data_IF_557971060920
#
_entry.id   IF_557971060920
#
_cell.length_a   1.000
_cell.length_b   1.000
_cell.length_c   1.000
_cell.angle_alpha   90.00
_cell.angle_beta   90.00
_cell.angle_gamma   90.00
#
_symmetry.space_group_name_H-M   'P 1'
#
loop_
_entity.id
_entity.type
_entity.pdbx_description
1 polymer ?
#
# COMPACT_ATOMS: atom_id res chain seq x y z
N UNK A 1 22.81 12.65 -20.82
CA UNK A 1 23.02 12.89 -19.90
C UNK A 1 21.77 13.76 -18.77
N UNK A 2 21.49 15.13 -19.84
CA UNK A 2 20.13 15.99 -20.04
C UNK A 2 18.92 14.72 -19.59
N UNK A 3 18.31 13.72 -20.70
CA UNK A 3 17.16 13.05 -20.40
C UNK A 3 16.88 12.26 -18.67
N UNK A 4 17.98 12.15 -17.95
CA UNK A 4 18.16 10.94 -17.47
C UNK A 4 18.06 11.64 -15.79
N UNK A 5 18.40 13.31 -16.16
CA UNK A 5 17.90 14.24 -14.37
C UNK A 5 16.64 14.74 -15.04
N UNK A 6 16.33 14.48 -16.34
CA UNK A 6 14.73 14.94 -16.40
C UNK A 6 13.99 14.00 -15.50
N UNK A 7 14.19 12.77 -15.96
CA UNK A 7 13.59 11.42 -15.61
C UNK A 7 13.34 11.31 -14.13
N UNK A 8 14.35 11.84 -13.30
CA UNK A 8 14.31 11.99 -11.79
C UNK A 8 13.70 12.89 -11.09
N UNK A 9 13.80 14.16 -11.89
CA UNK A 9 12.96 14.87 -11.26
C UNK A 9 11.94 15.00 -11.71
N UNK A 10 11.18 14.16 -12.78
CA UNK A 10 9.83 13.92 -13.09
C UNK A 10 9.37 12.73 -12.16
N UNK A 11 9.74 12.17 -11.72
CA UNK A 11 10.10 11.30 -10.96
C UNK A 11 10.01 11.24 -9.27
N UNK A 12 10.38 12.57 -8.79
CA UNK A 12 10.70 13.06 -7.50
C UNK A 12 9.36 13.78 -7.92
N UNK A 13 8.61 14.40 -8.67
CA UNK A 13 7.53 15.15 -8.49
C UNK A 13 6.50 14.98 -8.98
N UNK A 14 6.11 13.50 -9.31
CA UNK A 14 5.12 12.23 -9.48
C UNK A 14 5.27 11.78 -8.09
N UNK A 15 6.18 11.32 -7.33
CA UNK A 15 6.28 11.02 -6.25
C UNK A 15 5.60 11.66 -4.88
N UNK A 16 6.12 12.92 -4.40
CA UNK A 16 5.71 13.98 -3.93
C UNK A 16 4.04 14.28 -4.20
N UNK A 17 3.62 14.15 -5.54
CA UNK A 17 2.30 14.43 -6.13
C UNK A 17 1.26 13.03 -5.37
N UNK A 18 1.64 11.67 -5.28
CA UNK A 18 1.22 10.55 -4.80
C UNK A 18 1.29 10.35 -3.49
N UNK A 19 2.73 11.16 -2.92
CA UNK A 19 2.70 10.19 -1.33
C UNK A 19 1.06 11.85 -0.59
N UNK A 20 0.99 13.01 -1.23
CA UNK A 20 -0.04 13.84 -1.29
C UNK A 20 -1.53 13.35 -1.35
N UNK A 21 -1.76 12.85 -2.76
CA UNK A 21 -3.36 11.71 -2.54
C UNK A 21 -3.19 11.10 -1.24
N UNK A 22 -2.22 10.46 -1.31
CA UNK A 22 -1.95 9.45 -0.30
C UNK A 22 -2.70 9.32 1.37
N UNK A 23 -2.14 10.18 1.64
CA UNK A 23 -2.73 11.45 2.75
C UNK A 23 -3.73 11.82 2.62
N UNK A 24 -4.48 12.25 1.50
CA UNK A 24 -5.77 12.91 1.59
C UNK A 24 -6.94 11.51 1.91
N UNK A 25 -6.42 10.47 1.00
CA UNK A 25 -7.66 9.18 1.24
C UNK A 25 -7.10 8.36 2.91
N UNK A 26 -5.59 8.52 3.57
CA UNK A 26 -5.19 8.13 4.83
C UNK A 26 -6.31 8.96 5.75
N UNK A 27 -6.16 10.58 5.27
CA UNK A 27 -7.42 10.93 6.33
C UNK A 27 -8.71 10.80 6.37
N UNK A 28 -9.24 10.48 4.99
CA UNK A 28 -10.39 9.87 4.49
C UNK A 28 -11.12 8.47 5.68
N UNK A 29 -10.30 7.67 5.13
CA UNK A 29 -10.33 6.21 5.76
C UNK A 29 -9.88 6.52 7.43
N UNK A 30 -9.28 7.76 8.08
CA UNK A 30 -9.26 7.76 9.75
C UNK A 30 -10.58 8.43 9.86
N UNK A 31 -11.35 9.19 9.20
CA UNK A 31 -12.87 9.96 9.33
C UNK A 31 -13.78 8.77 9.51
N UNK A 32 -13.46 7.26 8.63
CA UNK A 32 -13.96 6.07 8.34
C UNK A 32 -13.83 5.29 9.98
N UNK A 33 -12.75 5.73 10.98
CA UNK A 33 -12.37 4.99 11.79
C UNK A 33 -11.57 4.14 11.60
N UNK A 34 -10.53 4.09 10.92
CA UNK A 34 -9.28 3.19 10.39
C UNK A 34 -8.27 4.09 11.04
N UNK A 35 -7.03 3.37 11.74
CA UNK A 35 -6.06 3.51 11.95
C UNK A 35 -5.00 4.10 11.31
N UNK A 36 -4.75 4.86 11.35
CA UNK A 36 -4.10 6.27 10.82
C UNK A 36 -2.18 5.45 10.41
N UNK A 37 -1.82 4.81 9.55
CA UNK A 37 -0.67 4.30 9.23
C UNK A 37 0.07 4.76 8.40
N UNK A 38 -0.14 5.95 7.66
CA UNK A 38 0.57 6.70 6.93
C UNK A 38 1.68 7.23 7.44
N UNK A 39 1.70 7.70 8.82
CA UNK A 39 2.91 8.32 9.18
C UNK A 39 4.29 7.05 9.90
N UNK A 40 3.66 5.49 9.84
CA UNK A 40 4.54 4.64 9.65
C UNK A 40 5.31 4.46 8.56
N UNK A 41 4.07 4.21 7.55
CA UNK A 41 4.60 4.68 5.93
C UNK A 41 5.42 5.48 5.51
N UNK A 42 5.31 6.69 6.05
CA UNK A 42 6.90 7.57 5.85
C UNK A 42 7.71 7.62 6.59
N UNK A 43 8.14 6.72 8.04
CA UNK A 43 9.01 6.93 8.67
C UNK A 43 9.81 5.56 7.99
N UNK A 44 9.37 4.18 6.89
CA UNK A 44 9.99 3.49 6.18
C UNK A 44 10.26 4.54 4.71
N UNK A 45 9.72 4.99 4.19
CA UNK A 45 10.00 5.58 3.03
C UNK A 45 11.42 6.37 3.40
N UNK A 46 11.79 7.19 4.39
CA UNK A 46 12.89 7.83 5.20
C UNK A 46 13.85 6.62 5.44
N UNK A 47 13.45 5.92 5.96
CA UNK A 47 14.88 4.52 6.55
C UNK A 47 15.36 4.03 5.22
N UNK A 48 14.79 3.70 4.05
CA UNK A 48 14.80 3.14 3.22
C UNK A 48 16.21 4.42 2.05
N UNK A 49 15.74 5.69 1.95
CA UNK A 49 16.63 6.60 1.53
C UNK A 49 18.02 6.39 2.61
N UNK A 50 17.66 6.70 3.81
CA UNK A 50 18.85 6.85 4.41
C UNK A 50 19.38 5.32 4.24
N UNK A 51 19.40 4.26 4.00
CA UNK A 51 19.99 3.05 4.05
C UNK A 51 21.24 3.29 2.92
N UNK A 52 20.11 4.01 1.36
CA UNK A 52 20.80 3.88 0.08
C UNK A 52 21.67 4.93 0.20
N UNK A 53 21.66 5.78 0.76
CA UNK A 53 22.70 7.16 1.11
C UNK A 53 23.97 6.10 1.76
N UNK A 54 23.76 5.92 2.52
CA UNK A 54 25.10 4.71 3.67
C UNK A 54 25.56 4.03 3.01
N UNK A 55 24.75 3.11 2.01
CA UNK A 55 24.71 1.75 0.84
C UNK A 55 26.30 2.51 0.38
N UNK A 56 25.51 3.86 -0.55
CA UNK A 56 26.28 4.36 -1.49
C UNK A 56 27.85 4.74 -0.73
N UNK A 57 28.31 5.43 0.22
CA UNK A 57 29.15 5.94 1.20
C UNK A 57 29.87 4.57 1.38
N UNK A 58 29.63 3.69 1.68
CA UNK A 58 29.96 2.45 1.91
C UNK A 58 30.77 1.92 1.02
N UNK A 59 30.18 1.70 -0.74
CA UNK A 59 30.87 1.14 -1.30
C UNK A 59 31.97 2.12 -1.67
N UNK A 60 31.71 3.44 -1.81
CA UNK A 60 32.95 4.45 -2.11
C UNK A 60 34.11 3.88 -1.10
N UNK A 61 34.07 4.20 -0.03
CA UNK A 61 35.03 3.91 1.35
C UNK A 61 35.84 2.31 0.91
N UNK A 62 34.82 1.57 0.90
CA UNK A 62 35.32 0.06 0.52
C UNK A 62 36.26 0.00 -1.14
N UNK A 63 36.10 0.87 -1.98
CA UNK A 63 36.67 0.81 -3.16
C UNK A 63 37.79 1.74 -3.48
N UNK A 64 37.55 3.10 -2.33
CA UNK A 64 38.63 4.05 -2.59
C UNK A 64 40.46 3.42 -1.40
N UNK A 65 39.38 2.19 -0.47
CA UNK A 65 40.42 2.21 0.58
C UNK A 65 41.87 1.00 -0.08
N UNK A 66 41.68 0.01 -0.99
CA UNK A 66 42.43 -0.63 -1.76
C UNK A 66 42.90 0.46 -2.73
N UNK A 67 42.92 1.34 -3.45
CA UNK A 67 43.51 2.19 -4.44
C UNK A 67 44.44 2.70 -3.59
N UNK A 68 44.44 3.16 -2.09
CA UNK A 68 45.17 4.48 -1.49
C UNK A 68 46.48 3.17 -1.13
N UNK A 69 45.64 1.96 -0.60
CA UNK A 69 46.74 1.25 0.04
C UNK A 69 47.89 0.44 -1.10
N UNK A 70 47.55 -0.10 -2.14
CA UNK A 70 47.96 -1.07 -2.88
C UNK A 70 48.95 0.36 -4.29
N UNK A 71 47.81 1.55 -4.02
CA UNK A 71 48.25 2.46 -5.10
C UNK A 71 49.87 3.23 -5.33
N UNK A 72 50.65 3.23 -5.41
CA UNK A 72 52.08 3.97 -5.32
C UNK A 72 51.37 5.52 -5.77
N UNK A 73 51.88 6.06 -4.81
CA UNK A 73 51.18 7.91 -5.22
C UNK A 73 50.63 8.59 -6.27
N UNK A 74 49.48 8.09 -6.36
CA UNK A 74 48.50 8.32 -7.15
C UNK A 74 47.90 9.71 -6.79
N UNK A 75 48.17 10.40 -7.99
CA UNK A 75 47.84 12.28 -8.32
C UNK A 75 46.31 12.10 -7.51
N UNK A 76 46.36 13.15 -6.33
CA UNK A 76 45.18 13.31 -5.91
C UNK A 76 43.48 13.30 -6.86
N UNK A 77 44.20 14.01 -8.47
CA UNK A 77 43.72 14.29 -9.47
C UNK A 77 42.97 13.00 -9.75
N UNK A 78 43.48 11.73 -10.13
CA UNK A 78 43.50 10.24 -10.46
C UNK A 78 42.14 9.88 -9.58
N UNK A 79 42.22 9.60 -8.21
CA UNK A 79 41.63 9.43 -7.22
C UNK A 79 40.19 10.01 -7.43
N UNK A 80 40.13 11.82 -7.64
CA UNK A 80 38.53 12.58 -7.29
C UNK A 80 38.14 11.98 -8.79
N UNK A 81 38.58 11.67 -9.98
CA UNK A 81 37.99 10.88 -11.13
C UNK A 81 37.46 9.83 -10.60
N UNK A 82 37.93 9.18 -10.29
CA UNK A 82 38.26 7.22 -9.68
C UNK A 82 36.76 7.74 -8.65
N UNK A 83 36.49 8.96 -8.09
CA UNK A 83 35.12 9.07 -6.85
C UNK A 83 33.75 9.41 -8.06
N UNK A 84 34.49 10.50 -9.03
CA UNK A 84 33.57 10.52 -9.65
C UNK A 84 32.47 9.63 -11.19
N UNK A 85 33.61 8.95 -11.19
CA UNK A 85 33.21 7.65 -11.85
C UNK A 85 32.33 6.75 -11.17
N UNK A 86 33.11 6.30 -10.03
CA UNK A 86 31.73 5.25 -8.92
C UNK A 86 30.68 6.23 -8.93
N UNK A 87 30.84 7.19 -8.32
CA UNK A 87 29.32 8.35 -7.96
C UNK A 87 28.35 8.37 -9.60
N UNK A 88 29.02 8.39 -10.29
CA UNK A 88 28.12 8.42 -11.32
C UNK A 88 27.21 7.04 -12.05
N UNK A 89 28.55 6.20 -11.98
CA UNK A 89 28.18 4.29 -11.75
C UNK A 89 27.10 3.59 -10.71
N UNK A 90 26.98 4.29 -9.70
CA UNK A 90 25.65 4.00 -8.77
C UNK A 90 24.85 5.00 -8.59
N UNK A 91 24.76 5.83 -8.93
CA UNK A 91 23.44 6.78 -8.75
C UNK A 91 22.46 6.30 -9.77
N UNK A 92 22.46 5.95 -11.23
CA UNK A 92 21.48 4.88 -11.90
C UNK A 92 20.83 4.10 -11.02
N UNK A 93 21.88 2.45 -10.69
CA UNK A 93 21.88 1.58 -9.36
C UNK A 93 20.58 2.09 -8.28
N UNK A 94 20.70 3.44 -8.25
CA UNK A 94 20.49 3.56 -6.27
C UNK A 94 18.77 4.06 -6.67
N UNK A 95 19.13 4.83 -7.73
CA UNK A 95 17.61 5.43 -8.08
C UNK A 95 16.78 4.80 -8.95
N UNK A 96 17.07 3.58 -9.51
CA UNK A 96 16.34 2.30 -9.79
C UNK A 96 15.58 1.76 -8.60
N UNK A 97 16.91 1.44 -7.66
CA UNK A 97 16.23 0.43 -6.40
C UNK A 97 15.49 1.24 -5.22
N UNK A 98 16.03 2.58 -5.38
CA UNK A 98 14.45 3.64 -4.55
C UNK A 98 13.35 3.24 -5.20
N UNK A 99 13.20 3.64 -6.38
CA UNK A 99 11.90 3.82 -7.32
C UNK A 99 11.04 2.30 -7.19
N UNK A 100 11.85 1.16 -7.02
CA UNK A 100 11.34 -0.44 -6.99
C UNK A 100 10.96 -0.48 -5.66
N UNK A 101 11.79 -0.13 -4.31
CA UNK A 101 11.24 -0.01 -3.19
C UNK A 101 10.66 1.26 -2.84
N UNK A 102 10.07 2.35 -3.25
CA UNK A 102 9.12 3.05 -2.95
C UNK A 102 7.90 2.76 -3.40
N UNK A 103 7.68 2.46 -4.90
CA UNK A 103 6.50 1.66 -5.35
C UNK A 103 5.98 1.00 -4.91
N UNK A 104 6.86 -0.40 -4.47
CA UNK A 104 6.29 -1.40 -3.42
C UNK A 104 6.08 -1.12 -2.32
N UNK A 105 6.39 -0.08 -1.56
CA UNK A 105 6.12 -0.06 -0.03
C UNK A 105 4.69 0.29 -0.50
N UNK A 106 4.42 1.60 -1.33
CA UNK A 106 3.26 2.36 -1.66
C UNK A 106 2.09 1.02 -2.03
N UNK A 107 2.69 0.31 -2.92
CA UNK A 107 1.52 -0.94 -3.64
C UNK A 107 1.14 -1.69 -2.53
N UNK A 108 1.85 -2.28 -1.74
CA UNK A 108 1.41 -2.67 -0.51
C UNK A 108 0.68 -1.85 0.47
N UNK A 109 1.25 -0.70 1.07
CA UNK A 109 0.18 0.21 1.57
C UNK A 109 -1.30 0.42 1.12
N UNK A 110 -1.23 0.33 0.24
CA UNK A 110 -2.59 0.74 -0.92
C UNK A 110 -3.61 -0.64 -0.77
N UNK A 111 -2.92 -1.84 -1.53
CA UNK A 111 -3.51 -2.94 -1.07
C UNK A 111 -3.92 -3.29 0.46
N UNK A 112 -3.06 -2.98 1.33
CA UNK A 112 -3.41 -3.30 2.99
C UNK A 112 -4.87 -2.53 2.88
N UNK A 113 -4.79 -1.08 2.73
CA UNK A 113 -5.54 -0.10 2.84
C UNK A 113 -7.10 -0.84 2.27
N UNK A 114 -7.00 -1.29 1.05
CA UNK A 114 -8.51 -1.57 0.37
C UNK A 114 -8.88 -2.84 1.07
N UNK A 115 -7.87 -3.87 1.57
CA UNK A 115 -8.45 -4.72 2.40
C UNK A 115 -9.31 -4.46 3.31
N UNK A 116 -8.87 -3.32 4.31
CA UNK A 116 -9.53 -3.08 5.30
C UNK A 116 -10.68 -2.47 5.03
N UNK A 117 -10.66 -1.75 3.90
CA UNK A 117 -12.07 -0.86 2.88
C UNK A 117 -13.33 -2.22 2.64
N UNK A 118 -12.87 -3.41 1.73
CA UNK A 118 -13.24 -4.61 1.71
C UNK A 118 -13.57 -4.95 2.86
N UNK A 119 -13.38 -5.22 4.09
CA UNK A 119 -14.00 -5.89 5.63
C UNK A 119 -14.92 -5.18 5.86
N UNK A 120 -14.30 -3.86 6.13
CA UNK A 120 -15.65 -3.04 6.88
C UNK A 120 -16.95 -3.22 5.66
N UNK A 121 -16.93 -2.96 4.43
CA UNK A 121 -17.99 -3.08 3.43
C UNK A 121 -18.68 -4.05 3.58
N UNK A 122 -17.75 -5.55 3.96
CA UNK A 122 -18.58 -6.67 4.17
C UNK A 122 -19.38 -6.59 5.40
N UNK A 123 -18.95 -6.19 6.59
CA UNK A 123 -19.61 -6.27 7.43
C UNK A 123 -21.26 -5.34 7.38
N UNK A 124 -20.99 -3.87 7.05
CA UNK A 124 -21.58 -3.22 6.36
C UNK A 124 -23.12 -4.15 6.02
N UNK A 125 -22.62 -4.25 4.66
CA UNK A 125 -23.33 -4.96 4.02
C UNK A 125 -24.20 -6.44 5.01
N UNK A 126 -23.41 -7.26 5.42
CA UNK A 126 -24.29 -8.18 6.97
C UNK A 126 -24.99 -7.87 7.84
N UNK A 127 -24.71 -6.55 8.03
CA UNK A 127 -25.12 -5.60 9.27
C UNK A 127 -26.33 -5.58 8.28
N UNK A 128 -26.52 -4.36 7.48
CA UNK A 128 -28.03 -4.12 6.69
C UNK A 128 -28.77 -5.24 6.31
N UNK A 129 -27.91 -6.27 5.75
CA UNK A 129 -28.73 -7.78 5.52
C UNK A 129 -29.58 -8.22 6.43
N UNK A 130 -28.75 -8.73 7.18
CA UNK A 130 -29.16 -9.06 8.61
C UNK A 130 -30.24 -8.61 9.49
N UNK A 131 -30.24 -7.01 9.58
CA UNK A 131 -31.32 -6.43 9.78
C UNK A 131 -32.59 -6.36 8.42
N UNK A 132 -32.60 -6.45 7.76
CA UNK A 132 -33.24 -6.35 6.87
C UNK A 132 -33.87 -7.88 6.92
N UNK A 133 -33.02 -8.88 6.93
CA UNK A 133 -33.54 -10.93 7.65
C UNK A 133 -34.39 -10.40 8.63
N UNK A 134 -34.04 -9.96 9.88
CA UNK A 134 -34.82 -10.10 10.88
C UNK A 134 -35.82 -8.61 11.07
N UNK A 135 -36.22 -7.57 10.21
CA UNK A 135 -37.31 -6.91 9.85
C UNK A 135 -38.05 -8.02 9.27
N UNK A 136 -37.57 -8.67 7.83
CA UNK A 136 -38.86 -9.81 7.27
C UNK A 136 -38.99 -10.22 7.96
N UNK A 137 -38.12 -11.23 8.47
CA UNK A 137 -38.80 -11.88 9.84
C UNK A 137 -40.22 -11.73 11.13
N UNK A 138 -39.85 -10.74 11.30
CA UNK A 138 -40.92 -10.19 11.77
C UNK A 138 -41.64 -9.74 11.38
N UNK A 139 -41.99 -9.07 10.05
CA UNK A 139 -43.47 -9.28 9.19
C UNK A 139 -43.80 -10.12 8.69
N UNK A 140 -42.85 -11.01 8.87
CA UNK A 140 -43.19 -12.71 8.04
C UNK A 140 -44.13 -13.60 9.27
N UNK A 141 -43.44 -13.08 10.26
CA UNK A 141 -43.84 -14.06 11.55
C UNK A 141 -45.38 -13.61 12.25
N UNK A 142 -45.68 -11.91 11.83
CA UNK A 142 -47.07 -10.96 12.00
C UNK A 142 -47.69 -11.83 10.91
N UNK A 143 -47.46 -12.45 9.55
CA UNK A 143 -47.90 -12.83 8.27
C UNK A 143 -48.29 -14.52 8.64
N UNK A 144 -47.53 -14.80 9.39
CA UNK A 144 -47.68 -16.57 9.83
C UNK A 144 -48.23 -16.42 11.29
N UNK A 145 -48.56 -15.94 11.94
CA UNK A 145 -49.41 -15.75 13.16
C UNK A 145 -50.68 -15.13 12.68
N UNK A 146 -50.99 -14.68 11.41
CA UNK A 146 -52.44 -13.95 11.02
C UNK A 146 -52.76 -15.65 10.00
N UNK A 147 -52.04 -16.25 9.63
CA UNK A 147 -52.08 -17.75 8.76
C UNK A 147 -52.50 -18.79 9.82
N UNK A 148 -51.84 -18.82 10.90
CA UNK A 148 -52.58 -19.99 12.23
C UNK A 148 -53.35 -19.80 12.21
N UNK A 149 -54.16 -18.79 12.74
CA UNK A 149 -55.73 -18.57 12.34
C UNK A 149 -56.43 -18.77 11.62
N UNK A 150 -55.90 -18.85 10.26
CA UNK A 150 -56.89 -19.19 9.39
C UNK A 150 -56.52 -21.05 9.05
N UNK A 151 -55.91 -21.77 9.58
CA UNK A 151 -55.13 -22.67 9.01
C UNK A 151 -55.88 -24.03 10.63
N UNK A 152 -56.40 -23.17 11.77
CA UNK A 152 -57.44 -23.91 12.43
C UNK A 152 -58.87 -24.49 11.75
N UNK A 153 -59.05 -24.16 10.18
CA UNK A 153 -59.85 -24.57 9.38
C UNK A 153 -59.45 -25.12 7.82
N UNK A 154 -59.42 -26.37 7.97
CA UNK A 154 -59.39 -27.72 6.60
C UNK A 154 -57.65 -27.95 6.77
N UNK A 155 -57.31 -29.47 7.14
CA UNK A 155 -56.83 -30.57 6.19
C UNK A 155 -56.96 -30.06 4.51
N UNK A 156 -56.19 -30.04 3.99
CA UNK A 156 -55.49 -30.90 2.80
C UNK A 156 -54.26 -30.80 2.49
N UNK A 157 -53.33 -32.23 2.25
CA UNK A 157 -52.46 -32.37 1.07
C UNK A 157 -51.86 -31.08 -0.06
N UNK A 158 -50.79 -31.79 0.23
CA UNK A 158 -49.57 -31.62 -1.39
C UNK A 158 -49.43 -29.96 -1.14
N UNK A 159 -48.12 -29.92 -1.57
CA UNK A 159 -46.53 -30.66 -1.62
C UNK A 159 -45.22 -29.93 -1.94
N UNK A 160 -44.25 -30.71 -1.01
CA UNK A 160 -42.72 -30.24 -1.85
C UNK A 160 -42.52 -29.93 -2.85
N UNK A 161 -41.67 -29.40 -2.92
CA UNK A 161 -40.41 -28.82 -4.32
C UNK A 161 -39.49 -27.46 -4.00
N UNK A 162 -38.28 -27.94 -3.26
CA UNK A 162 -36.81 -28.42 -3.93
C UNK A 162 -36.84 -26.88 -4.42
N UNK A 163 -35.81 -26.19 -4.83
CA UNK A 163 -35.06 -25.36 -5.33
C UNK A 163 -33.91 -25.63 -6.29
N UNK A 164 -33.91 -25.37 -7.35
CA UNK A 164 -32.61 -25.33 -8.33
C UNK A 164 -32.61 -24.13 -8.42
#
# INVERSE_FOLDING_TARGET
>A
IMSHNQSVYNFLKELKICLRELSVVNDTLETLGAPNEYHRMRKWIIRIIIGCIVFVLYDIMVSVYPVKYYGSSMDSKIILKFIFFMLASYYPLCVNILSALICGTVLGYTSSRFHQVNDRLRVLYSDLFENHADYRYRKQNKSILVRECITGAKDRKQSTWILM
#
